data_IF_298515635698
#
_entry.id   IF_298515635698
#
_cell.length_a   1.000
_cell.length_b   1.000
_cell.length_c   1.000
_cell.angle_alpha   90.00
_cell.angle_beta   90.00
_cell.angle_gamma   90.00
#
_symmetry.space_group_name_H-M   'P 1'
#
loop_
_entity.id
_entity.type
_entity.pdbx_description
1 polymer ?
#
# COMPACT_ATOMS: atom_id res chain seq x y z
N UNK A 1 -0.67 47.82 12.79
CA UNK A 1 -0.68 46.60 13.09
C UNK A 1 0.14 45.50 12.22
N UNK A 2 1.20 45.17 12.83
CA UNK A 2 2.58 44.49 12.53
C UNK A 2 2.38 43.38 11.70
N UNK A 3 3.44 42.79 11.05
CA UNK A 3 3.28 41.71 9.81
C UNK A 3 3.15 40.38 10.70
N UNK A 4 2.96 39.52 10.11
CA UNK A 4 4.22 38.75 9.99
C UNK A 4 4.05 37.50 8.21
N UNK A 5 5.15 37.44 7.79
CA UNK A 5 4.72 36.84 5.94
C UNK A 5 5.47 35.45 6.59
N UNK A 6 5.56 34.19 5.17
CA UNK A 6 5.44 33.28 4.73
C UNK A 6 6.59 31.95 5.44
N UNK A 7 5.76 31.00 5.14
CA UNK A 7 6.49 30.07 4.19
C UNK A 7 5.75 28.96 4.10
N UNK A 8 5.37 28.49 3.05
CA UNK A 8 5.94 26.99 2.38
C UNK A 8 7.10 26.87 2.86
N UNK A 9 6.73 25.13 2.89
CA UNK A 9 7.79 24.62 3.67
C UNK A 9 8.07 23.07 2.53
N UNK A 10 9.25 23.26 2.11
CA UNK A 10 10.36 22.04 1.81
C UNK A 10 9.72 20.61 1.52
N UNK A 11 7.96 20.12 1.29
CA UNK A 11 7.44 18.80 0.83
C UNK A 11 8.11 17.78 -0.19
N UNK A 12 8.93 18.61 -1.39
CA UNK A 12 9.16 18.31 -2.45
C UNK A 12 10.85 17.78 -2.35
N UNK A 13 11.60 18.52 -0.80
CA UNK A 13 13.17 17.97 -0.71
C UNK A 13 13.06 16.56 0.35
N UNK A 14 12.03 17.00 1.06
CA UNK A 14 11.82 15.74 2.16
C UNK A 14 11.57 14.82 1.13
N UNK A 15 10.27 14.66 0.47
CA UNK A 15 10.29 13.50 -0.28
C UNK A 15 11.10 13.05 -1.25
N UNK A 16 12.15 14.00 -1.78
CA UNK A 16 13.11 13.65 -2.72
C UNK A 16 14.03 12.65 -1.59
N UNK A 17 14.55 13.11 -0.73
CA UNK A 17 14.97 12.60 0.15
C UNK A 17 15.04 10.92 0.78
N UNK A 18 13.12 10.58 0.96
CA UNK A 18 12.94 9.42 1.39
C UNK A 18 12.74 8.53 -0.50
N UNK A 19 12.41 9.20 -0.63
CA UNK A 19 12.42 8.39 -2.40
C UNK A 19 13.72 7.66 -2.79
N UNK A 20 14.76 8.09 -2.74
CA UNK A 20 16.24 7.16 -2.41
C UNK A 20 16.02 6.51 -1.66
N UNK A 21 15.64 6.56 -0.01
CA UNK A 21 15.55 5.20 0.82
C UNK A 21 14.69 4.00 0.59
N UNK A 22 13.59 4.52 -0.38
CA UNK A 22 13.03 3.09 -0.30
C UNK A 22 12.90 2.71 -2.04
N UNK A 23 13.43 3.36 -2.65
CA UNK A 23 14.14 2.59 -3.78
C UNK A 23 15.10 1.58 -3.65
N UNK A 24 16.27 1.35 -3.13
CA UNK A 24 17.15 0.75 -2.63
C UNK A 24 16.36 -0.72 -1.70
N UNK A 25 15.36 -0.27 -1.52
CA UNK A 25 14.48 -1.52 -0.26
C UNK A 25 13.67 -2.43 -1.61
N UNK A 26 14.03 -4.11 -0.78
CA UNK A 26 13.60 -4.40 -1.35
C UNK A 26 12.03 -4.97 -1.47
N UNK A 27 11.37 -4.76 -1.96
CA UNK A 27 9.72 -4.91 -1.42
C UNK A 27 9.71 -6.21 -0.46
N UNK A 28 8.98 -5.31 1.00
CA UNK A 28 8.89 -6.07 1.89
C UNK A 28 9.90 -7.06 2.45
N UNK A 29 10.43 -6.86 3.71
CA UNK A 29 10.97 -7.89 4.31
C UNK A 29 10.47 -8.84 5.44
N UNK A 30 9.41 -8.16 6.15
CA UNK A 30 7.72 -9.09 6.65
C UNK A 30 6.80 -9.01 5.65
N UNK A 31 6.60 -10.69 6.10
CA UNK A 31 5.50 -11.25 5.39
C UNK A 31 3.90 -10.21 5.67
N UNK A 32 3.30 -9.83 4.74
CA UNK A 32 1.80 -9.20 5.08
C UNK A 32 0.81 -10.50 4.43
N UNK A 33 0.66 -11.30 6.37
CA UNK A 33 -0.47 -12.16 5.98
C UNK A 33 -2.06 -11.70 4.83
N UNK A 34 -1.97 -10.54 5.29
CA UNK A 34 -3.64 -9.94 4.58
C UNK A 34 -3.38 -9.79 3.27
N UNK A 35 -2.22 -9.48 2.52
CA UNK A 35 -1.76 -9.46 0.93
C UNK A 35 -1.77 -10.97 0.88
N UNK A 36 -1.60 -11.70 1.29
CA UNK A 36 -1.78 -13.74 1.03
C UNK A 36 -2.87 -14.01 1.10
N UNK A 37 -3.58 -13.78 1.95
CA UNK A 37 -5.43 -13.96 2.01
C UNK A 37 -6.29 -13.31 0.84
N UNK A 38 -5.90 -11.76 0.43
CA UNK A 38 -6.32 -11.05 -0.75
C UNK A 38 -5.80 -11.88 -2.27
N UNK A 39 -4.77 -12.02 -2.19
CA UNK A 39 -4.43 -12.49 -3.44
C UNK A 39 -5.21 -14.25 -3.88
N UNK A 40 -4.72 -14.87 -3.18
CA UNK A 40 -5.67 -15.96 -2.59
C UNK A 40 -7.41 -16.18 -2.87
N UNK A 41 -8.09 -15.10 -2.19
CA UNK A 41 -9.15 -14.76 -2.38
C UNK A 41 -8.98 -14.36 -4.02
N UNK A 42 -9.19 -13.30 -4.32
CA UNK A 42 -8.77 -12.61 -5.77
C UNK A 42 -8.95 -13.87 -6.72
N UNK A 43 -8.00 -14.88 -6.62
CA UNK A 43 -7.54 -15.73 -7.58
C UNK A 43 -8.59 -17.12 -7.31
N UNK A 44 -9.39 -17.26 -6.58
CA UNK A 44 -10.50 -17.82 -6.07
C UNK A 44 -11.82 -17.37 -7.45
N UNK A 45 -12.26 -16.01 -6.75
CA UNK A 45 -13.14 -15.13 -7.31
C UNK A 45 -12.85 -15.46 -8.80
N UNK A 46 -11.88 -14.94 -9.26
CA UNK A 46 -11.51 -14.99 -11.20
C UNK A 46 -11.86 -16.29 -11.67
N UNK A 47 -11.78 -17.52 -11.32
CA UNK A 47 -11.96 -18.67 -11.43
C UNK A 47 -13.70 -19.25 -11.42
N UNK A 48 -13.73 -18.53 -10.63
CA UNK A 48 -15.83 -18.71 -10.53
C UNK A 48 -16.37 -17.78 -10.51
N UNK A 49 -16.31 -17.02 -11.69
CA UNK A 49 -16.85 -15.84 -12.22
C UNK A 49 -17.06 -14.90 -11.41
N UNK A 50 -16.51 -14.64 -9.75
CA UNK A 50 -17.15 -14.06 -8.54
C UNK A 50 -17.85 -14.60 -7.87
N UNK A 51 -18.42 -15.98 -7.97
CA UNK A 51 -19.24 -16.63 -7.01
C UNK A 51 -18.32 -16.39 -5.55
N UNK A 52 -18.89 -15.98 -4.75
CA UNK A 52 -18.19 -15.64 -3.22
C UNK A 52 -18.33 -17.13 -2.20
N UNK A 53 -19.67 -17.79 -2.37
CA UNK A 53 -19.48 -18.83 -1.78
C UNK A 53 -18.75 -20.17 -2.01
N UNK A 54 -18.15 -20.36 -3.34
CA UNK A 54 -17.17 -21.21 -3.62
C UNK A 54 -16.37 -20.58 -3.05
N UNK A 55 -15.64 -19.64 -2.42
CA UNK A 55 -14.39 -18.84 -2.01
C UNK A 55 -14.65 -18.68 -0.67
N UNK A 56 -15.42 -18.87 0.41
CA UNK A 56 -15.77 -18.82 1.37
C UNK A 56 -14.48 -19.18 2.81
N UNK A 57 -13.22 -20.09 1.89
CA UNK A 57 -12.28 -20.47 2.80
C UNK A 57 -11.40 -19.46 3.02
N UNK A 58 -11.77 -18.22 2.18
CA UNK A 58 -10.44 -17.91 1.83
C UNK A 58 -11.11 -16.02 2.33
N UNK A 59 -12.39 -16.12 3.27
CA UNK A 59 -12.70 -14.87 3.99
C UNK A 59 -13.29 -15.29 5.12
N UNK A 60 -12.95 -15.95 5.92
CA UNK A 60 -12.54 -16.56 7.46
C UNK A 60 -12.18 -15.15 8.14
#
# INVERSE_FOLDING_TARGET
>A
MSSSTTKEGDDGTTWAKAERKFESKSASEFYDPCQEFADRSIKCMRRNAGDRDMCHDYFQ
#
